data_IF_003384322146
#
_entry.id   IF_003384322146
#
_cell.length_a   1.000
_cell.length_b   1.000
_cell.length_c   1.000
_cell.angle_alpha   90.00
_cell.angle_beta   90.00
_cell.angle_gamma   90.00
#
_symmetry.space_group_name_H-M   'P 1'
#
loop_
_entity.id
_entity.type
_entity.pdbx_description
1 polymer ?
#
# COMPACT_ATOMS: atom_id res chain seq x y z
N UNK A 1 10.59 -52.73 29.08
CA UNK A 1 9.70 -51.33 28.42
C UNK A 1 9.68 -50.22 29.48
N UNK A 2 10.58 -49.36 29.61
CA UNK A 2 10.55 -48.11 30.34
C UNK A 2 10.35 -47.24 29.42
N UNK A 3 9.69 -46.60 29.45
CA UNK A 3 8.68 -45.12 29.34
C UNK A 3 9.02 -44.04 29.91
N UNK A 4 10.02 -43.57 28.69
CA UNK A 4 10.66 -42.32 29.00
C UNK A 4 10.00 -40.90 28.61
N UNK A 5 9.54 -40.63 29.64
CA UNK A 5 8.88 -39.18 30.07
C UNK A 5 9.92 -37.91 29.48
N UNK A 6 9.78 -37.05 28.48
CA UNK A 6 10.45 -36.07 28.10
C UNK A 6 9.50 -34.82 28.24
N UNK A 7 10.23 -34.37 29.45
CA UNK A 7 9.39 -32.85 30.37
C UNK A 7 10.23 -31.40 29.62
N UNK A 8 10.13 -31.14 28.51
CA UNK A 8 10.38 -29.88 27.82
C UNK A 8 10.41 -28.50 28.88
N UNK A 9 10.98 -28.22 29.84
CA UNK A 9 11.14 -27.26 30.44
C UNK A 9 11.56 -26.13 29.54
N UNK A 10 10.68 -24.82 28.76
CA UNK A 10 10.79 -23.58 28.62
C UNK A 10 11.00 -22.93 29.16
N UNK A 11 12.39 -22.15 29.12
CA UNK A 11 12.56 -21.06 29.68
C UNK A 11 12.62 -19.99 28.87
N UNK A 12 11.43 -19.53 29.88
CA UNK A 12 11.44 -18.09 29.11
C UNK A 12 12.00 -17.02 30.03
N UNK A 13 13.05 -16.33 28.70
CA UNK A 13 14.17 -15.31 29.14
C UNK A 13 13.34 -14.21 28.87
N UNK A 14 13.34 -13.49 30.12
CA UNK A 14 13.13 -12.14 30.13
C UNK A 14 14.09 -11.06 29.40
N UNK A 15 13.51 -11.11 27.61
CA UNK A 15 14.10 -9.98 27.19
C UNK A 15 13.06 -8.99 27.84
N UNK A 16 13.92 -7.89 28.45
CA UNK A 16 13.47 -6.36 29.11
C UNK A 16 13.60 -5.56 27.68
N UNK A 17 12.65 -5.16 27.00
CA UNK A 17 12.55 -4.45 25.87
C UNK A 17 12.87 -2.87 26.33
N UNK A 18 13.95 -2.33 25.67
CA UNK A 18 14.09 -0.86 25.55
C UNK A 18 12.81 -0.24 24.95
N UNK A 19 12.23 0.59 25.92
CA UNK A 19 10.93 0.93 25.62
C UNK A 19 11.66 2.49 24.72
N UNK A 20 11.86 2.85 23.76
CA UNK A 20 12.05 3.70 23.15
C UNK A 20 11.02 4.75 23.20
N UNK A 21 10.99 6.09 23.91
CA UNK A 21 9.46 7.02 23.50
C UNK A 21 9.19 6.59 21.90
N UNK A 22 8.24 5.92 21.90
CA UNK A 22 7.04 5.65 20.95
C UNK A 22 6.03 5.80 20.83
N UNK A 23 5.01 5.94 20.64
CA UNK A 23 3.79 6.29 19.91
C UNK A 23 2.86 5.43 20.99
N UNK A 24 1.74 5.63 22.18
CA UNK A 24 0.72 5.28 22.42
C UNK A 24 0.73 3.35 21.88
N UNK A 25 0.95 2.13 22.64
CA UNK A 25 -0.12 1.11 21.77
C UNK A 25 -0.76 1.42 21.21
N UNK A 26 -1.56 0.83 19.80
CA UNK A 26 -2.65 0.71 19.30
C UNK A 26 -4.45 0.64 20.13
N UNK A 27 -5.07 1.44 20.17
CA UNK A 27 -6.47 1.08 21.11
C UNK A 27 -6.66 -0.49 20.31
N UNK A 28 -7.29 -1.21 21.34
CA UNK A 28 -7.62 -2.72 20.70
C UNK A 28 -8.93 -2.55 21.35
N UNK A 29 -9.78 -2.71 20.18
CA UNK A 29 -11.47 -3.10 20.32
C UNK A 29 -11.56 -4.25 20.89
N UNK A 30 -12.03 -4.31 22.17
CA UNK A 30 -12.37 -4.75 23.28
C UNK A 30 -13.47 -5.60 22.77
N UNK A 31 -14.48 -5.41 21.99
CA UNK A 31 -15.90 -6.53 21.52
C UNK A 31 -15.50 -7.02 20.52
N UNK A 32 -14.96 -8.14 20.50
CA UNK A 32 -14.79 -9.61 19.26
C UNK A 32 -15.83 -9.92 19.21
N UNK A 33 -16.60 -9.55 18.74
CA UNK A 33 -18.09 -10.33 18.15
C UNK A 33 -18.24 -11.14 16.48
N UNK A 34 -16.71 -10.79 15.92
CA UNK A 34 -16.89 -11.35 14.49
C UNK A 34 -14.94 -11.92 14.41
N UNK A 35 -15.26 -12.88 13.56
CA UNK A 35 -14.09 -13.49 13.35
C UNK A 35 -12.83 -12.73 13.08
N UNK A 36 -13.17 -11.58 12.52
CA UNK A 36 -12.39 -10.60 11.43
C UNK A 36 -11.48 -9.56 12.65
N UNK A 37 -12.39 -9.49 14.08
CA UNK A 37 -11.90 -8.92 15.27
C UNK A 37 -10.99 -9.65 15.73
N UNK A 38 -10.02 -10.54 15.63
CA UNK A 38 -9.79 -11.50 16.21
C UNK A 38 -8.07 -10.91 15.36
N UNK A 39 -7.88 -10.56 13.90
CA UNK A 39 -6.83 -10.44 13.41
C UNK A 39 -6.29 -8.94 13.91
N UNK A 40 -4.95 -9.24 13.81
CA UNK A 40 -4.31 -8.41 14.03
C UNK A 40 -3.04 -8.10 13.34
N UNK A 41 -3.19 -7.13 12.40
CA UNK A 41 -2.52 -6.64 11.19
C UNK A 41 -1.07 -6.27 11.10
N UNK A 42 -1.24 -6.11 12.47
CA UNK A 42 0.78 -5.63 13.49
C UNK A 42 1.94 -6.81 13.89
N UNK A 43 0.78 -7.84 13.80
CA UNK A 43 1.71 -9.00 13.88
C UNK A 43 2.92 -8.97 12.74
N UNK A 44 4.50 -9.41 12.88
CA UNK A 44 4.86 -9.62 11.74
C UNK A 44 5.48 -8.29 11.19
N UNK A 45 5.48 -6.71 11.67
CA UNK A 45 5.31 -6.10 10.45
C UNK A 45 6.92 -5.54 10.75
N UNK A 46 7.49 -5.85 11.40
CA UNK A 46 8.90 -5.36 11.88
C UNK A 46 9.66 -5.59 10.27
N UNK A 47 11.12 -5.19 9.64
CA UNK A 47 11.40 -5.46 9.02
C UNK A 47 12.08 -6.64 8.82
N UNK A 48 12.36 -7.45 9.49
CA UNK A 48 12.63 -9.27 9.72
C UNK A 48 11.22 -9.85 9.47
N UNK A 49 9.87 -9.53 9.63
CA UNK A 49 8.21 -9.77 10.03
C UNK A 49 8.31 -9.66 8.61
N UNK A 50 8.19 -8.52 7.61
CA UNK A 50 8.35 -8.47 6.20
C UNK A 50 6.55 -8.11 5.63
N UNK A 51 6.38 -8.02 6.89
CA UNK A 51 4.59 -7.57 6.86
C UNK A 51 4.10 -6.27 6.83
N UNK A 52 2.91 -6.00 6.40
CA UNK A 52 2.60 -4.33 6.77
C UNK A 52 0.99 -4.59 7.16
N UNK A 53 0.66 -3.48 7.87
CA UNK A 53 -0.97 -3.33 8.27
C UNK A 53 -1.49 -2.80 7.57
N UNK A 54 -1.42 -2.27 6.03
CA UNK A 54 -1.93 -1.31 5.18
C UNK A 54 -3.55 -2.31 4.71
N UNK A 55 -4.11 -1.67 4.11
CA UNK A 55 -5.39 -1.67 3.89
C UNK A 55 -5.59 -2.40 2.60
N UNK A 56 -5.97 -3.78 2.60
CA UNK A 56 -6.05 -4.86 1.61
C UNK A 56 -7.18 -5.13 1.18
N UNK A 57 -7.87 -5.89 0.14
CA UNK A 57 -8.99 -6.74 0.32
C UNK A 57 -8.34 -8.16 0.35
N UNK A 58 -8.99 -9.30 -0.10
CA UNK A 58 -8.36 -10.41 -0.08
C UNK A 58 -7.66 -10.47 -1.08
N UNK A 59 -6.38 -10.78 -1.53
CA UNK A 59 -5.62 -11.30 -2.61
C UNK A 59 -5.84 -10.14 -3.73
N UNK A 60 -6.31 -8.84 -3.16
CA UNK A 60 -6.49 -8.35 -3.80
C UNK A 60 -5.01 -7.04 -4.66
N UNK A 61 -4.99 -6.56 -5.60
CA UNK A 61 -4.28 -5.78 -6.93
C UNK A 61 -3.52 -4.83 -5.67
N UNK A 62 -4.55 -4.30 -5.08
CA UNK A 62 -4.36 -2.75 -4.51
C UNK A 62 -4.16 -3.13 -3.26
N UNK A 63 -3.26 -2.58 -2.13
CA UNK A 63 -3.31 -2.25 -1.13
C UNK A 63 -2.48 -0.77 -0.81
N UNK A 64 -3.30 -0.18 0.32
CA UNK A 64 -2.59 0.96 0.66
C UNK A 64 -2.01 0.92 2.32
N UNK A 65 -0.79 1.41 2.13
CA UNK A 65 0.13 0.78 3.67
C UNK A 65 1.03 2.13 3.53
N UNK A 66 0.73 2.62 4.98
CA UNK A 66 1.35 3.56 5.34
C UNK A 66 2.93 3.40 5.14
N UNK A 67 3.74 4.43 5.04
CA UNK A 67 5.20 4.48 4.34
C UNK A 67 5.96 5.54 5.39
N UNK A 68 6.53 4.38 6.22
CA UNK A 68 7.45 5.49 7.05
C UNK A 68 8.74 5.22 7.46
N UNK A 69 9.58 4.27 6.02
CA UNK A 69 10.92 4.20 5.71
C UNK A 69 11.64 4.96 5.35
N UNK A 70 10.85 6.09 4.79
CA UNK A 70 11.53 7.13 3.70
C UNK A 70 12.42 8.30 4.61
N UNK A 71 13.63 7.96 4.46
CA UNK A 71 14.61 8.62 5.15
C UNK A 71 14.80 10.24 5.19
N UNK A 72 14.75 10.87 6.02
CA UNK A 72 15.04 12.44 5.90
C UNK A 72 15.81 13.16 7.64
N UNK A 73 16.03 14.47 7.83
CA UNK A 73 16.33 14.32 9.28
C UNK A 73 15.90 14.08 9.73
N UNK A 74 14.66 13.96 10.39
CA UNK A 74 13.85 14.13 11.64
C UNK A 74 13.58 12.12 11.52
N UNK A 75 13.62 11.63 10.17
CA UNK A 75 13.54 10.07 10.35
C UNK A 75 15.20 9.61 10.46
N UNK A 76 15.60 8.61 10.34
CA UNK A 76 16.70 7.86 10.91
C UNK A 76 16.13 6.07 10.07
N UNK A 77 14.56 6.00 10.00
CA UNK A 77 14.73 4.46 9.15
C UNK A 77 14.67 5.10 7.76
N UNK A 78 15.59 4.60 6.99
CA UNK A 78 16.05 5.21 5.71
C UNK A 78 16.37 3.81 5.10
N UNK A 79 15.08 3.78 3.56
CA UNK A 79 15.20 2.86 2.40
C UNK A 79 16.54 2.62 1.82
N UNK A 80 17.00 4.17 1.06
CA UNK A 80 18.64 4.09 0.33
C UNK A 80 19.67 3.32 1.45
N UNK A 81 19.33 3.54 2.91
CA UNK A 81 20.49 3.19 3.78
C UNK A 81 20.67 1.93 4.38
N UNK A 82 19.60 0.86 4.02
CA UNK A 82 19.41 -0.38 4.61
C UNK A 82 18.25 -0.63 4.00
N UNK A 83 18.23 -1.96 3.90
CA UNK A 83 17.60 -3.18 3.40
C UNK A 83 16.24 -3.41 3.81
N UNK A 84 15.10 -2.63 3.30
CA UNK A 84 13.61 -2.86 3.41
C UNK A 84 13.00 -3.25 2.65
N UNK A 85 12.11 -4.59 2.70
CA UNK A 85 11.32 -5.20 2.15
C UNK A 85 9.82 -4.47 2.02
N UNK A 86 9.55 -3.89 3.08
CA UNK A 86 8.47 -3.37 3.04
C UNK A 86 8.28 -1.71 3.28
N UNK A 87 7.17 -1.15 2.95
CA UNK A 87 7.25 0.66 3.21
C UNK A 87 6.89 1.19 4.54
N UNK A 88 6.88 -0.20 5.42
CA UNK A 88 6.35 -0.09 6.98
C UNK A 88 7.21 -0.45 7.94
N UNK A 89 7.30 -0.09 8.96
CA UNK A 89 8.21 -0.94 10.19
C UNK A 89 7.28 -0.59 10.98
N UNK A 90 7.27 -1.20 12.39
CA UNK A 90 6.29 -0.99 13.48
C UNK A 90 7.16 0.11 14.70
N UNK A 91 8.07 -0.36 14.67
CA UNK A 91 8.94 0.98 15.52
C UNK A 91 9.16 1.96 15.32
N UNK A 92 9.14 2.54 14.49
CA UNK A 92 8.90 3.70 13.52
C UNK A 92 6.90 4.55 13.78
N UNK A 93 7.19 5.76 14.14
CA UNK A 93 6.20 6.43 14.15
C UNK A 93 6.55 8.29 13.51
N UNK A 94 7.18 7.86 11.99
CA UNK A 94 7.45 8.85 10.88
C UNK A 94 6.90 8.62 9.74
N UNK A 95 5.55 9.28 9.51
CA UNK A 95 4.81 8.98 8.17
C UNK A 95 5.48 10.12 7.20
N UNK A 96 5.21 9.23 6.18
CA UNK A 96 5.51 10.23 4.57
C UNK A 96 4.68 10.06 3.43
N UNK A 97 3.60 9.22 3.58
CA UNK A 97 2.48 8.82 2.89
C UNK A 97 1.90 7.86 2.79
N UNK A 98 0.76 7.33 1.92
CA UNK A 98 0.46 6.25 1.60
C UNK A 98 0.93 5.86 0.21
N UNK A 99 1.69 4.30 0.52
CA UNK A 99 2.06 3.59 -1.02
C UNK A 99 0.91 2.80 -1.01
N UNK A 100 0.73 2.68 -2.88
CA UNK A 100 -0.46 2.32 -3.12
C UNK A 100 0.78 0.80 -3.73
N UNK A 101 0.14 -0.52 -4.13
CA UNK A 101 0.45 -1.54 -4.79
C UNK A 101 1.53 -2.03 -4.30
N UNK A 102 1.50 -2.77 -2.69
CA UNK A 102 2.65 -3.11 -1.58
C UNK A 102 2.55 -4.63 -1.55
N UNK A 103 4.12 -5.04 -1.42
CA UNK A 103 3.87 -6.65 -1.31
C UNK A 103 3.76 -6.68 0.30
N UNK A 104 3.40 -7.84 0.55
CA UNK A 104 4.06 -8.17 2.00
C UNK A 104 4.27 -10.14 2.30
N UNK A 105 5.17 -9.84 3.46
CA UNK A 105 5.51 -10.59 3.24
C UNK A 105 6.59 -11.49 2.70
N UNK A 106 7.50 -10.61 1.96
CA UNK A 106 8.21 -11.00 1.02
C UNK A 106 9.67 -10.95 1.51
N UNK A 107 10.70 -11.28 1.39
CA UNK A 107 11.96 -10.34 1.42
C UNK A 107 12.69 -9.50 0.77
N UNK A 108 12.28 -9.34 -0.68
CA UNK A 108 12.53 -8.32 -1.42
C UNK A 108 12.07 -7.39 -1.36
N UNK A 109 12.68 -5.91 -1.94
CA UNK A 109 11.61 -4.59 -1.89
C UNK A 109 11.12 -4.96 -3.25
N UNK A 110 10.03 -4.34 -3.53
CA UNK A 110 9.22 -4.30 -4.89
C UNK A 110 8.03 -2.87 -4.57
N UNK A 111 7.66 -2.78 -6.08
CA UNK A 111 6.32 -1.68 -5.68
C UNK A 111 6.59 -0.99 -4.91
N UNK A 112 5.61 -0.73 -3.95
CA UNK A 112 5.56 0.15 -2.56
C UNK A 112 5.54 1.73 -3.20
N UNK A 113 4.37 2.19 -4.64
CA UNK A 113 4.63 3.60 -4.83
C UNK A 113 3.73 4.53 -4.95
N UNK A 114 3.56 5.31 -5.68
CA UNK A 114 2.11 6.26 -5.69
C UNK A 114 1.92 6.87 -4.76
N UNK A 115 3.10 7.72 -3.29
CA UNK A 115 2.88 8.21 -2.59
C UNK A 115 2.07 9.48 -2.14
N UNK A 116 0.47 9.49 -1.45
CA UNK A 116 -0.18 10.25 -1.61
C UNK A 116 0.07 10.46 0.31
N UNK A 117 0.10 11.64 0.17
CA UNK A 117 0.73 12.88 1.16
C UNK A 117 -0.43 13.98 1.59
N UNK A 118 -0.97 13.73 2.71
CA UNK A 118 -2.23 15.03 3.50
C UNK A 118 -0.95 15.82 3.95
N UNK A 119 -1.08 17.24 3.71
CA UNK A 119 -0.37 18.23 4.66
C UNK A 119 -1.33 19.62 4.99
N UNK A 120 -1.22 20.26 5.71
CA UNK A 120 -1.84 21.69 6.01
C UNK A 120 -0.32 22.89 6.29
N UNK A 121 -1.33 24.03 5.85
CA UNK A 121 -0.30 25.34 6.16
C UNK A 121 0.28 26.02 4.84
N UNK A 122 1.11 25.95 4.69
CA UNK A 122 2.24 26.33 3.31
C UNK A 122 2.65 24.99 2.50
N UNK A 123 2.40 24.90 1.16
CA UNK A 123 2.53 23.96 0.19
C UNK A 123 4.12 23.62 0.01
N UNK A 124 4.39 22.32 0.70
CA UNK A 124 6.24 21.84 0.47
C UNK A 124 5.68 20.44 -0.27
N UNK A 125 6.27 20.31 -1.67
CA UNK A 125 6.74 19.57 -1.74
C UNK A 125 7.77 18.57 -1.70
N UNK A 126 8.83 18.34 -0.95
CA UNK A 126 9.61 17.80 -0.61
C UNK A 126 9.74 16.91 0.19
N UNK A 127 9.32 15.65 -0.08
CA UNK A 127 9.59 14.37 0.56
C UNK A 127 9.91 14.20 2.39
N UNK A 128 11.18 15.22 1.95
CA UNK A 128 12.24 15.01 2.98
C UNK A 128 12.03 16.07 3.99
N UNK A 129 11.31 16.53 4.06
CA UNK A 129 10.89 17.81 4.52
C UNK A 129 9.01 17.80 5.20
N UNK A 130 8.62 17.41 3.85
CA UNK A 130 6.71 17.09 4.35
C UNK A 130 6.54 15.78 5.08
N UNK A 131 7.33 14.96 5.67
CA UNK A 131 7.24 13.98 6.55
C UNK A 131 6.56 14.82 7.84
N UNK A 132 5.51 13.56 8.43
CA UNK A 132 5.27 14.18 10.13
C UNK A 132 5.43 12.75 11.12
N UNK A 133 5.24 13.18 12.39
CA UNK A 133 5.27 11.93 13.42
C UNK A 133 4.17 11.90 13.10
N UNK A 134 3.21 10.84 13.99
CA UNK A 134 2.03 10.07 13.74
C UNK A 134 1.90 9.34 14.97
N UNK A 135 0.90 9.13 15.90
CA UNK A 135 0.04 8.73 17.20
C UNK A 135 -1.45 8.06 16.38
N UNK A 136 -1.89 7.20 16.93
CA UNK A 136 -3.38 6.99 17.38
C UNK A 136 -3.55 5.72 16.15
N UNK A 137 -2.43 5.13 15.90
CA UNK A 137 -2.17 4.36 14.80
C UNK A 137 -3.39 2.87 15.26
N UNK A 138 -3.94 2.67 13.75
CA UNK A 138 -5.09 1.35 13.70
C UNK A 138 -5.19 0.94 12.74
N UNK A 139 -5.39 -0.28 13.00
CA UNK A 139 -5.48 -1.86 11.69
C UNK A 139 -6.24 -2.67 11.89
N UNK A 140 -6.92 -3.05 10.99
CA UNK A 140 -7.94 -4.17 10.91
C UNK A 140 -7.60 -4.59 9.21
N UNK A 141 -8.21 -5.92 9.02
CA UNK A 141 -8.36 -6.38 7.57
C UNK A 141 -9.12 -5.41 6.76
N UNK A 142 -8.79 -4.91 5.44
CA UNK A 142 -9.23 -3.85 4.77
C UNK A 142 -9.21 -2.33 5.35
N UNK A 143 -8.60 -2.13 6.36
CA UNK A 143 -8.67 -0.66 6.95
C UNK A 143 -7.23 -0.71 7.86
N UNK A 144 -6.77 0.97 7.50
CA UNK A 144 -6.05 1.52 8.48
C UNK A 144 -6.39 3.17 8.82
N UNK A 145 -5.47 3.92 10.09
CA UNK A 145 -5.29 4.72 10.33
C UNK A 145 -4.70 5.20 11.41
N UNK A 146 -4.12 6.67 11.14
CA UNK A 146 -3.42 7.28 12.20
C UNK A 146 -3.61 8.75 11.90
N UNK A 147 -3.25 9.58 12.96
CA UNK A 147 -3.39 11.01 12.98
C UNK A 147 -2.05 11.63 13.26
N UNK A 148 -1.47 12.38 12.07
CA UNK A 148 -0.37 13.10 11.44
C UNK A 148 -0.67 14.38 12.50
N UNK A 149 0.99 14.45 13.28
CA UNK A 149 0.80 15.08 14.51
C UNK A 149 0.72 16.58 13.81
N UNK A 150 1.82 17.04 13.18
CA UNK A 150 2.03 17.91 12.40
C UNK A 150 1.73 18.78 11.88
N UNK A 151 0.72 18.05 10.95
CA UNK A 151 -0.33 18.65 10.64
C UNK A 151 -2.31 18.87 11.11
N UNK A 152 -2.11 18.00 12.05
CA UNK A 152 -3.57 17.85 12.90
C UNK A 152 -4.32 17.19 11.83
N UNK A 153 -3.91 15.95 10.83
CA UNK A 153 -4.95 15.04 9.96
C UNK A 153 -5.28 13.73 10.65
N UNK A 154 -6.19 13.44 10.91
CA UNK A 154 -6.56 12.30 11.12
C UNK A 154 -6.73 11.59 9.67
N UNK A 155 -6.21 10.43 9.30
CA UNK A 155 -5.89 9.80 8.01
C UNK A 155 -6.76 8.48 8.04
N UNK A 156 -7.11 8.09 7.33
CA UNK A 156 -7.88 6.86 6.81
C UNK A 156 -8.01 6.20 5.49
N UNK A 157 -7.56 4.77 5.56
CA UNK A 157 -7.53 4.45 4.07
C UNK A 157 -8.19 2.88 4.59
N UNK A 158 -8.77 2.59 2.90
CA UNK A 158 -9.50 0.99 2.86
C UNK A 158 -9.47 0.86 1.06
N UNK A 159 -9.65 -0.13 0.83
CA UNK A 159 -9.16 -0.96 -0.31
C UNK A 159 -10.52 -1.45 -1.19
N UNK A 160 -10.62 -1.53 -2.32
CA UNK A 160 -11.54 -2.67 -2.59
C UNK A 160 -10.59 -3.71 -3.85
N UNK A 161 -10.35 -4.41 -4.98
CA UNK A 161 -9.13 -5.76 -5.33
C UNK A 161 -8.57 -4.70 -6.05
N UNK A 162 -8.88 -3.38 -6.73
CA UNK A 162 -8.17 -2.99 -7.75
C UNK A 162 -8.36 -1.14 -7.46
N UNK A 163 -8.53 -0.94 -6.44
CA UNK A 163 -8.50 0.66 -5.99
C UNK A 163 -9.13 0.82 -4.72
N UNK A 164 -7.89 2.13 -4.38
CA UNK A 164 -8.11 2.26 -2.61
C UNK A 164 -9.16 3.19 -2.75
N UNK A 165 -9.13 3.84 -1.60
CA UNK A 165 -9.74 5.05 -1.03
C UNK A 165 -8.96 5.44 0.36
N UNK A 166 -8.49 6.98 0.27
CA UNK A 166 -7.97 7.48 1.54
C UNK A 166 -9.35 8.62 2.25
N UNK A 167 -9.59 8.79 3.08
CA UNK A 167 -10.37 10.01 3.75
C UNK A 167 -9.54 10.80 4.60
N UNK A 168 -8.77 12.17 4.34
CA UNK A 168 -8.30 12.65 5.09
C UNK A 168 -9.47 13.99 6.23
N UNK A 169 -9.35 13.94 7.52
CA UNK A 169 -9.61 14.88 7.98
C UNK A 169 -8.95 16.07 8.57
N UNK A 170 -9.55 16.97 8.16
CA UNK A 170 -8.41 18.24 8.30
C UNK A 170 -8.45 19.45 9.14
N UNK A 171 -7.96 20.34 10.14
CA UNK A 171 -8.20 21.22 11.01
C UNK A 171 -8.81 22.34 9.81
N UNK A 172 -9.13 23.48 10.25
CA UNK A 172 -9.01 25.05 9.53
C UNK A 172 -8.08 24.99 9.10
N UNK A 173 -8.68 25.67 7.85
CA UNK A 173 -6.79 26.32 7.17
C UNK A 173 -6.86 26.19 5.68
N UNK A 174 -5.47 25.98 5.07
CA UNK A 174 -4.92 25.97 3.78
C UNK A 174 -4.88 24.39 4.39
N UNK A 175 -5.07 23.38 3.33
CA UNK A 175 -4.80 22.02 3.85
C UNK A 175 -4.51 21.71 2.01
N UNK A 176 -3.63 20.66 2.42
CA UNK A 176 -3.19 19.65 0.55
C UNK A 176 -3.23 18.38 0.66
N UNK A 177 -3.02 17.96 -0.55
CA UNK A 177 -3.23 16.58 -0.91
C UNK A 177 -2.23 16.13 -2.42
N UNK A 178 -0.83 15.53 -1.61
CA UNK A 178 0.15 15.71 -2.48
C UNK A 178 0.42 14.11 -3.08
N UNK A 179 0.32 14.00 -4.57
CA UNK A 179 0.72 12.38 -4.62
C UNK A 179 2.32 12.23 -5.45
N UNK A 180 2.99 11.84 -5.22
CA UNK A 180 4.38 11.32 -5.77
C UNK A 180 4.67 10.51 -5.78
N UNK A 181 5.54 11.23 -7.48
CA UNK A 181 5.70 9.88 -8.40
C UNK A 181 7.29 9.38 -8.32
N UNK A 182 7.75 10.64 -7.78
CA UNK A 182 9.39 10.01 -7.81
C UNK A 182 10.08 9.23 -7.01
N UNK A 183 9.29 9.10 -5.46
CA UNK A 183 9.93 8.25 -4.45
C UNK A 183 9.06 6.77 -4.51
N UNK A 184 9.06 5.66 -4.22
CA UNK A 184 8.47 4.29 -3.73
C UNK A 184 9.98 3.58 -2.86
N UNK A 185 9.27 2.67 -2.80
CA UNK A 185 9.77 1.16 -1.70
C UNK A 185 11.63 0.87 -2.93
N UNK A 186 10.85 1.31 -3.86
CA UNK A 186 12.00 1.09 -5.44
C UNK A 186 12.49 2.32 -5.82
N UNK A 187 13.81 2.96 -5.95
CA UNK A 187 13.90 4.02 -6.81
C UNK A 187 13.60 3.66 -8.29
N UNK A 188 12.76 3.54 -8.75
CA UNK A 188 12.74 3.24 -10.41
C UNK A 188 12.32 4.80 -11.28
N UNK A 189 12.76 5.02 -11.87
CA UNK A 189 12.58 6.44 -12.70
C UNK A 189 11.54 5.89 -13.76
N UNK A 190 11.20 7.32 -14.03
CA UNK A 190 10.32 7.49 -15.19
C UNK A 190 8.84 7.62 -14.63
N UNK A 191 8.25 8.33 -14.95
CA UNK A 191 6.82 8.82 -14.71
C UNK A 191 6.00 9.83 -15.74
N UNK A 192 4.76 9.48 -15.97
CA UNK A 192 3.78 10.28 -17.10
C UNK A 192 2.50 10.61 -15.92
N UNK A 193 2.48 12.20 -15.94
CA UNK A 193 1.03 12.31 -15.36
C UNK A 193 0.17 13.45 -16.34
N UNK A 194 -0.60 13.29 -16.07
CA UNK A 194 -2.00 14.13 -16.83
C UNK A 194 -3.13 14.41 -16.19
N UNK A 195 -3.31 15.93 -15.76
CA UNK A 195 -4.83 16.20 -15.28
C UNK A 195 -5.63 16.18 -16.20
N UNK A 196 -6.66 15.70 -15.68
CA UNK A 196 -8.16 15.44 -16.69
C UNK A 196 -8.94 16.57 -16.44
N UNK A 197 -9.53 16.46 -15.11
CA UNK A 197 -10.03 17.92 -14.72
C UNK A 197 -9.34 18.41 -13.45
N UNK A 198 -9.98 19.40 -12.17
CA UNK A 198 -9.11 19.85 -11.68
C UNK A 198 -8.78 19.54 -10.50
N UNK A 199 -10.03 18.14 -10.22
CA UNK A 199 -9.74 16.97 -8.86
C UNK A 199 -9.48 15.61 -9.82
N UNK A 200 -9.14 15.76 -11.08
CA UNK A 200 -8.53 14.17 -11.33
C UNK A 200 -7.41 14.35 -11.91
N UNK A 201 -6.46 13.27 -11.34
CA UNK A 201 -5.21 13.11 -12.57
C UNK A 201 -5.10 11.48 -13.05
N UNK A 202 -4.38 11.09 -14.05
CA UNK A 202 -4.09 10.09 -14.51
C UNK A 202 -2.62 10.14 -15.21
N UNK A 203 -2.35 8.50 -15.21
CA UNK A 203 -0.86 8.69 -15.29
C UNK A 203 -0.32 7.45 -15.43
N UNK A 204 1.09 7.44 -15.49
CA UNK A 204 1.55 5.75 -15.65
C UNK A 204 2.96 6.42 -14.67
N UNK A 205 3.70 5.01 -13.97
CA UNK A 205 5.08 4.90 -13.17
C UNK A 205 5.50 3.86 -13.57
N UNK A 206 6.81 3.58 -14.24
CA UNK A 206 7.43 2.77 -13.93
C UNK A 206 7.62 2.30 -12.69
N UNK A 207 7.79 0.89 -12.66
CA UNK A 207 8.36 -0.15 -11.36
C UNK A 207 9.48 -1.44 -11.96
N UNK A 208 9.94 -1.62 -11.18
CA UNK A 208 10.93 -2.89 -11.55
C UNK A 208 11.68 -3.07 -10.22
N UNK A 209 13.24 -3.49 -10.66
CA UNK A 209 14.25 -3.53 -10.23
C UNK A 209 14.31 -5.01 -8.91
N UNK A 210 13.07 -6.01 -8.97
CA UNK A 210 13.02 -7.00 -7.99
C UNK A 210 14.26 -7.71 -7.80
N UNK A 211 14.38 -7.40 -6.30
CA UNK A 211 15.56 -8.03 -5.88
C UNK A 211 16.86 -7.72 -6.67
N UNK A 212 16.91 -6.52 -6.96
CA UNK A 212 18.08 -5.62 -8.15
C UNK A 212 18.10 -5.96 -9.52
N UNK A 213 17.37 -6.94 -10.02
CA UNK A 213 17.21 -7.38 -11.89
C UNK A 213 16.93 -5.77 -12.24
N UNK A 214 17.64 -5.44 -12.84
CA UNK A 214 17.51 -3.76 -13.82
C UNK A 214 16.86 -4.15 -14.60
N UNK A 215 16.48 -5.12 -15.22
CA UNK A 215 15.78 -5.72 -16.35
C UNK A 215 13.92 -5.89 -15.98
N UNK A 216 13.71 -6.11 -15.16
CA UNK A 216 12.47 -6.13 -14.49
C UNK A 216 11.86 -4.88 -13.97
N UNK A 217 11.76 -4.41 -15.33
CA UNK A 217 10.97 -2.79 -15.54
C UNK A 217 9.25 -2.84 -16.08
N UNK A 218 8.58 -2.84 -15.52
CA UNK A 218 6.92 -2.46 -16.18
C UNK A 218 6.57 -1.83 -15.54
N UNK A 219 5.43 -1.16 -16.36
CA UNK A 219 4.71 -0.12 -16.15
C UNK A 219 3.40 -0.43 -14.60
N UNK A 220 3.39 0.53 -13.85
CA UNK A 220 1.73 0.50 -13.46
C UNK A 220 1.32 2.09 -13.52
N UNK A 221 -0.24 1.47 -14.25
CA UNK A 221 -1.37 2.68 -14.54
C UNK A 221 -1.86 3.43 -13.42
N UNK A 222 -2.86 4.56 -13.24
CA UNK A 222 -3.54 5.09 -12.25
C UNK A 222 -4.77 6.12 -12.65
N UNK A 223 -5.68 5.91 -12.30
CA UNK A 223 -6.43 7.24 -12.08
C UNK A 223 -6.62 7.66 -10.60
N UNK A 224 -6.18 8.73 -10.59
CA UNK A 224 -6.47 9.59 -8.97
C UNK A 224 -7.83 10.34 -8.92
N UNK A 225 -8.79 10.48 -8.20
CA UNK A 225 -9.84 11.46 -8.28
C UNK A 225 -9.60 11.81 -6.56
N UNK A 226 -9.95 13.20 -6.57
CA UNK A 226 -10.00 13.45 -5.28
C UNK A 226 -11.88 14.09 -5.38
N UNK A 227 -12.38 14.11 -4.23
CA UNK A 227 -14.07 14.18 -4.02
C UNK A 227 -14.47 15.74 -3.87
N UNK A 228 -13.61 16.28 -3.54
CA UNK A 228 -13.77 17.84 -3.34
C UNK A 228 -12.93 18.82 -4.47
N UNK A 229 -13.99 19.64 -5.02
CA UNK A 229 -13.02 20.67 -6.04
C UNK A 229 -12.06 21.59 -5.12
N UNK A 230 -10.44 21.39 -5.37
CA UNK A 230 -9.51 21.82 -4.77
C UNK A 230 -9.51 23.42 -5.37
N UNK A 231 -9.00 24.44 -4.54
CA UNK A 231 -9.47 25.40 -4.87
C UNK A 231 -7.72 26.37 -5.98
N UNK A 232 -6.90 25.42 -5.69
CA UNK A 232 -5.64 25.37 -6.97
C UNK A 232 -5.01 23.83 -6.90
N UNK A 233 -4.32 23.55 -8.31
CA UNK A 233 -4.03 22.28 -8.61
C UNK A 233 -2.51 22.27 -9.42
N UNK A 234 -1.63 21.86 -9.06
CA UNK A 234 -0.41 22.07 -10.19
C UNK A 234 0.15 20.87 -9.88
N UNK A 235 1.64 20.35 -10.66
CA UNK A 235 2.76 19.62 -10.47
C UNK A 235 4.31 20.32 -10.05
N UNK A 236 4.71 19.20 -9.48
CA UNK A 236 6.07 19.82 -9.60
C UNK A 236 6.98 18.83 -10.37
N UNK A 237 8.21 19.22 -10.60
CA UNK A 237 9.61 18.32 -10.97
C UNK A 237 10.92 18.91 -9.93
N UNK A 238 11.68 17.76 -9.42
CA UNK A 238 12.61 18.28 -9.51
C UNK A 238 13.85 18.85 -10.10
N UNK A 239 14.76 19.72 -9.84
CA UNK A 239 15.45 20.62 -10.56
C UNK A 239 16.35 19.68 -10.70
N UNK A 240 16.83 19.22 -11.52
CA UNK A 240 18.50 18.53 -11.72
C UNK A 240 19.12 20.31 -12.08
N UNK A 241 20.24 19.99 -11.32
CA UNK A 241 21.50 21.29 -11.67
C UNK A 241 22.20 20.65 -13.13
N UNK A 242 22.51 21.61 -13.40
CA UNK A 242 23.22 21.92 -14.71
C UNK A 242 24.43 21.59 -14.63
N UNK A 243 25.34 20.66 -15.32
CA UNK A 243 26.49 19.89 -15.01
C UNK A 243 27.71 20.92 -14.62
N UNK A 244 28.07 20.79 -13.11
CA UNK A 244 29.72 21.45 -12.53
C UNK A 244 29.23 22.49 -11.78
N UNK A 245 27.53 23.14 -11.83
CA UNK A 245 27.19 24.24 -10.96
C UNK A 245 25.51 23.31 -9.88
N UNK A 246 25.95 22.38 -9.50
CA UNK A 246 24.76 21.41 -8.89
C UNK A 246 25.03 22.45 -7.68
N UNK A 247 25.85 22.57 -6.35
CA UNK A 247 25.66 23.27 -5.20
C UNK A 247 24.88 24.67 -5.39
N UNK A 248 25.33 25.54 -6.56
CA UNK A 248 24.94 27.13 -6.65
C UNK A 248 23.70 26.99 -7.56
N UNK A 249 23.46 26.22 -8.48
CA UNK A 249 22.13 25.74 -8.48
C UNK A 249 20.62 25.80 -7.57
N UNK A 250 21.26 24.72 -6.60
CA UNK A 250 20.06 24.17 -5.39
C UNK A 250 20.46 25.58 -4.29
N UNK A 251 20.83 26.36 -4.59
CA UNK A 251 20.93 27.45 -3.57
C UNK A 251 19.79 28.45 -4.49
N UNK A 252 19.96 28.51 -5.25
CA UNK A 252 19.24 29.94 -6.46
C UNK A 252 17.90 29.43 -6.95
N UNK A 253 17.21 28.29 -7.06
CA UNK A 253 16.33 27.52 -8.10
C UNK A 253 15.70 27.31 -7.23
N UNK A 254 15.63 26.34 -6.23
CA UNK A 254 14.86 25.58 -5.07
C UNK A 254 15.14 23.91 -5.58
N UNK A 255 14.82 23.17 -4.90
CA UNK A 255 15.46 21.76 -5.15
C UNK A 255 14.12 21.27 -6.05
N UNK A 256 12.52 21.59 -5.99
CA UNK A 256 11.96 21.16 -6.98
C UNK A 256 10.86 22.96 -7.47
N UNK A 257 10.86 22.38 -8.83
CA UNK A 257 10.30 23.64 -9.33
C UNK A 257 8.46 23.37 -9.76
N UNK A 258 7.66 24.23 -9.21
CA UNK A 258 6.11 24.23 -9.21
C UNK A 258 5.55 24.85 -10.51
N UNK A 259 4.65 23.55 -11.45
CA UNK A 259 4.17 24.27 -12.48
C UNK A 259 2.32 24.63 -12.49
N UNK A 260 2.19 25.37 -11.88
CA UNK A 260 0.65 25.98 -11.35
C UNK A 260 -0.18 26.48 -12.67
N UNK A 261 0.12 26.69 -13.91
CA UNK A 261 -0.53 27.19 -14.77
C UNK A 261 0.36 26.27 -16.26
N UNK A 262 1.10 25.59 -16.11
CA UNK A 262 1.44 25.00 -17.33
C UNK A 262 1.26 23.58 -17.64
N UNK A 263 0.78 23.55 -19.21
CA UNK A 263 0.84 22.42 -18.83
C UNK A 263 -0.51 21.54 -18.86
N UNK A 264 -0.81 20.57 -19.34
CA UNK A 264 -1.66 19.27 -19.41
C UNK A 264 -1.45 18.10 -18.67
N UNK A 265 -0.13 18.03 -18.81
CA UNK A 265 1.19 17.12 -18.66
C UNK A 265 2.44 17.18 -18.07
N UNK A 266 2.48 16.25 -17.39
CA UNK A 266 4.23 16.46 -16.90
C UNK A 266 4.96 15.05 -16.85
N UNK A 267 6.09 14.75 -17.69
CA UNK A 267 6.79 13.41 -17.57
C UNK A 267 8.17 13.85 -17.07
N UNK A 268 8.99 12.81 -16.29
CA UNK A 268 10.37 12.72 -15.69
C UNK A 268 9.82 11.51 -14.28
N UNK A 269 11.56 12.04 -13.93
CA UNK A 269 11.52 11.52 -12.43
C UNK A 269 10.77 11.32 -11.70
N UNK A 270 11.61 12.76 -10.89
CA UNK A 270 11.08 13.17 -9.79
C UNK A 270 9.67 14.07 -9.81
N UNK A 271 8.49 13.48 -10.21
CA UNK A 271 7.74 14.69 -10.14
C UNK A 271 6.26 14.09 -9.66
N UNK A 272 5.53 14.78 -9.89
CA UNK A 272 3.99 14.81 -8.71
C UNK A 272 3.09 16.02 -8.79
N UNK A 273 2.40 15.44 -8.13
CA UNK A 273 0.52 16.69 -8.15
C UNK A 273 0.30 16.82 -6.75
N UNK A 274 -0.25 18.27 -7.10
CA UNK A 274 -0.96 18.63 -5.63
C UNK A 274 -2.19 19.06 -5.91
N UNK A 275 -3.20 18.98 -4.74
CA UNK A 275 -4.85 19.54 -4.79
C UNK A 275 -4.65 20.40 -3.45
N UNK A 276 -4.84 21.82 -3.61
CA UNK A 276 -4.65 22.37 -2.61
C UNK A 276 -6.19 22.80 -2.32
N UNK A 277 -6.66 22.71 -0.80
CA UNK A 277 -8.01 22.98 -0.13
C UNK A 277 -8.30 24.55 0.45
N UNK A 278 -9.26 25.40 1.13
CA UNK A 278 -9.40 25.59 1.70
C UNK A 278 -10.62 25.25 2.89
N UNK A 279 -9.89 24.39 4.12
CA UNK A 279 -10.74 23.60 4.86
C UNK A 279 -11.50 23.79 5.82
N UNK A 280 -12.89 23.93 6.15
CA UNK A 280 -13.31 24.06 7.99
C UNK A 280 -12.74 22.97 8.77
N UNK A 281 -13.03 22.73 10.22
CA UNK A 281 -12.34 22.76 11.37
C UNK A 281 -13.16 21.23 10.73
N UNK A 282 -12.67 19.62 11.18
CA UNK A 282 -13.34 18.46 10.78
C UNK A 282 -13.86 17.95 9.45
N UNK A 283 -13.02 19.10 8.63
CA UNK A 283 -13.66 19.04 6.98
C UNK A 283 -13.11 17.67 6.93
N UNK A 284 -13.93 16.63 6.01
CA UNK A 284 -12.98 15.48 5.00
C UNK A 284 -12.70 15.55 3.77
N UNK A 285 -11.83 14.89 3.36
CA UNK A 285 -11.83 14.94 2.02
C UNK A 285 -11.81 13.75 1.54
N UNK A 286 -12.02 13.26 0.32
CA UNK A 286 -11.51 11.38 -0.03
C UNK A 286 -10.99 11.64 -1.21
N UNK A 287 -10.45 10.56 -1.26
CA UNK A 287 -9.72 10.65 -2.69
C UNK A 287 -9.99 8.96 -2.72
N UNK A 288 -10.16 9.11 -4.19
CA UNK A 288 -10.02 6.95 -4.96
C UNK A 288 -8.59 7.01 -5.55
N UNK A 289 -8.11 6.09 -5.70
CA UNK A 289 -7.32 5.81 -7.10
C UNK A 289 -7.65 4.06 -7.23
N UNK A 290 -7.31 4.29 -8.59
CA UNK A 290 -8.00 2.63 -9.11
C UNK A 290 -6.52 2.50 -10.28
N UNK A 291 -6.39 1.25 -10.17
CA UNK A 291 -4.49 0.88 -10.56
C UNK A 291 -5.11 0.04 -11.64
N UNK A 292 -4.25 -0.39 -12.47
CA UNK A 292 -3.75 -1.45 -13.93
C UNK A 292 -2.67 -1.60 -14.22
N UNK A 293 -2.21 -2.97 -14.70
CA UNK A 293 -1.23 -3.18 -14.97
C UNK A 293 -1.10 -2.97 -16.80
N UNK A 294 -2.36 -2.94 -17.21
CA UNK A 294 -2.71 -3.21 -18.61
C UNK A 294 -2.73 -1.65 -19.29
N UNK A 295 -3.15 -0.30 -18.95
CA UNK A 295 -3.83 0.97 -19.03
C UNK A 295 -4.45 1.78 -18.45
N UNK A 296 -3.79 2.76 -18.50
CA UNK A 296 -4.69 4.48 -18.13
C UNK A 296 -6.28 3.95 -17.69
N UNK A 297 -6.57 3.61 -19.08
CA UNK A 297 -8.19 2.96 -19.30
C UNK A 297 -8.67 2.11 -18.87
N UNK A 298 -7.84 0.91 -18.60
CA UNK A 298 -8.46 -0.25 -17.56
C UNK A 298 -8.04 0.10 -16.40
N UNK A 299 -7.45 0.92 -15.81
CA UNK A 299 -7.50 2.15 -14.35
C UNK A 299 -8.41 2.39 -13.80
N UNK A 300 -8.71 3.66 -14.89
CA UNK A 300 -10.45 3.72 -14.75
C UNK A 300 -11.52 3.79 -14.75
N UNK A 301 -11.69 2.24 -15.46
CA UNK A 301 -12.39 1.26 -15.82
C UNK A 301 -12.71 0.46 -14.27
N UNK A 302 -11.34 -0.03 -13.51
CA UNK A 302 -11.20 -0.66 -12.12
C UNK A 302 -11.78 0.20 -11.25
N UNK A 303 -11.62 1.31 -11.36
CA UNK A 303 -12.07 2.71 -10.08
C UNK A 303 -13.51 2.80 -10.30
N UNK A 304 -14.10 2.82 -11.82
CA UNK A 304 -15.26 3.22 -11.76
C UNK A 304 -16.71 1.84 -11.49
N UNK A 305 -15.97 0.98 -11.65
CA UNK A 305 -16.32 -0.16 -11.83
C UNK A 305 -16.62 -0.58 -10.05
N UNK A 306 -15.70 -0.81 -9.02
CA UNK A 306 -15.19 -0.76 -7.85
C UNK A 306 -15.80 0.00 -6.97
N UNK A 307 -15.93 1.21 -7.79
CA UNK A 307 -16.20 2.59 -6.11
C UNK A 307 -17.20 3.69 -6.89
N UNK A 308 -17.77 3.35 -7.85
CA UNK A 308 -18.86 4.25 -8.10
C UNK A 308 -20.04 4.08 -7.57
N UNK A 309 -20.53 5.61 -7.09
CA UNK A 309 -21.64 6.30 -6.14
C UNK A 309 -21.65 5.47 -4.78
N UNK A 310 -20.33 5.12 -4.35
CA UNK A 310 -19.64 4.62 -3.23
C UNK A 310 -18.86 5.74 -2.26
N UNK A 311 -19.37 6.31 -1.06
CA UNK A 311 -18.32 6.50 -0.09
C UNK A 311 -17.38 5.66 0.23
N UNK A 312 -16.80 6.34 1.58
CA UNK A 312 -15.28 5.64 2.46
C UNK A 312 -15.95 4.55 3.47
N UNK A 313 -17.27 4.94 3.92
CA UNK A 313 -18.24 3.62 5.20
C UNK A 313 -18.02 2.70 3.98
N UNK A 314 -18.88 2.67 2.77
CA UNK A 314 -19.03 2.01 2.01
C UNK A 314 -18.25 1.11 1.81
N UNK A 315 -17.06 1.50 0.87
CA UNK A 315 -16.21 0.51 0.94
C UNK A 315 -15.52 -0.19 2.02
N UNK A 316 -15.28 0.54 2.95
CA UNK A 316 -14.73 -0.03 4.33
C UNK A 316 -15.42 -0.93 4.50
N UNK A 317 -17.01 -0.96 4.91
CA UNK A 317 -17.70 -2.06 4.89
C UNK A 317 -18.09 -3.19 4.57
N UNK A 318 -17.23 -2.73 2.94
CA UNK A 318 -17.32 -4.46 1.67
C UNK A 318 -16.09 -4.85 2.12
N UNK A 319 -14.79 -4.08 2.73
CA UNK A 319 -13.91 -5.23 2.64
C UNK A 319 -13.85 -5.98 3.93
N UNK A 320 -14.22 -4.91 4.49
CA UNK A 320 -14.37 -5.92 6.36
C UNK A 320 -15.31 -7.52 6.23
N UNK A 321 -16.39 -6.88 5.36
CA UNK A 321 -16.93 -8.17 4.67
C UNK A 321 -16.56 -9.16 4.17
N UNK A 322 -15.93 -8.89 3.05
CA UNK A 322 -15.25 -9.96 2.32
C UNK A 322 -14.26 -10.63 3.17
N UNK A 323 -13.54 -9.95 4.23
CA UNK A 323 -12.66 -10.85 5.43
C UNK A 323 -13.18 -11.63 6.09
N UNK A 324 -14.25 -11.26 6.69
CA UNK A 324 -15.14 -11.78 7.53
C UNK A 324 -15.66 -12.86 6.68
N UNK A 325 -15.93 -13.08 5.52
CA UNK A 325 -16.71 -14.30 4.86
C UNK A 325 -15.22 -15.07 4.43
N UNK A 326 -14.33 -14.64 4.28
CA UNK A 326 -12.97 -15.41 4.10
C UNK A 326 -12.83 -16.13 5.31
N UNK A 327 -12.49 -15.03 6.13
CA UNK A 327 -12.23 -16.04 7.59
C UNK A 327 -13.27 -17.02 8.00
N UNK A 328 -14.49 -16.65 7.67
CA UNK A 328 -15.24 -17.65 8.60
C UNK A 328 -15.34 -18.60 7.68
N UNK A 329 -14.90 -19.01 6.97
CA UNK A 329 -14.43 -20.47 6.18
C UNK A 329 -13.77 -21.28 7.51
N UNK A 330 -13.24 -20.93 8.27
CA UNK A 330 -12.44 -21.92 9.44
C UNK A 330 -12.99 -21.56 10.49
N UNK A 331 -14.33 -21.81 11.69
CA UNK A 331 -14.31 -21.97 12.73
C UNK A 331 -13.38 -22.43 13.79
N UNK A 332 -12.86 -21.26 15.18
CA UNK A 332 -12.33 -22.15 16.03
C UNK A 332 -13.03 -22.34 17.24
N UNK A 333 -13.41 -23.20 18.01
CA UNK A 333 -13.71 -23.53 19.42
C UNK A 333 -12.71 -23.48 20.66
N UNK A 334 -13.20 -22.72 21.40
CA UNK A 334 -11.94 -22.76 22.83
C UNK A 334 -10.86 -21.91 22.62
N UNK A 335 -10.17 -22.35 23.44
CA UNK A 335 -8.66 -21.42 23.87
C UNK A 335 -8.88 -20.43 24.04
N UNK A 336 -7.54 -19.36 24.56
CA UNK A 336 -7.74 -17.81 24.29
C UNK A 336 -7.81 -16.99 23.65
N UNK A 337 -8.27 -15.64 23.72
CA UNK A 337 -7.93 -14.69 22.77
C UNK A 337 -6.99 -14.18 21.65
N UNK A 338 -5.46 -14.43 22.44
CA UNK A 338 -4.16 -14.71 21.94
C UNK A 338 -4.13 -15.53 21.19
N UNK A 339 -4.66 -16.99 21.33
CA UNK A 339 -4.40 -18.04 20.00
C UNK A 339 -5.57 -17.65 19.31
N UNK A 340 -6.39 -17.08 19.46
CA UNK A 340 -7.38 -16.79 18.31
C UNK A 340 -6.67 -15.86 17.29
N UNK A 341 -6.23 -15.15 18.51
CA UNK A 341 -5.73 -13.89 17.21
C UNK A 341 -4.15 -14.12 16.27
N UNK A 342 -3.35 -14.65 16.97
CA UNK A 342 -2.72 -16.01 16.64
C UNK A 342 -2.99 -16.83 15.31
N UNK A 343 -4.02 -17.42 15.42
CA UNK A 343 -4.50 -18.22 14.40
C UNK A 343 -5.26 -17.57 13.20
N UNK A 344 -6.05 -16.44 13.48
CA UNK A 344 -6.80 -15.62 12.40
C UNK A 344 -5.83 -14.63 11.85
N UNK A 345 -4.71 -14.35 12.48
CA UNK A 345 -3.88 -13.37 11.85
C UNK A 345 -3.03 -14.16 11.01
N UNK A 346 -2.77 -15.19 11.09
CA UNK A 346 -1.90 -16.39 10.35
C UNK A 346 -2.84 -16.31 9.05
N UNK A 347 -3.97 -17.08 9.30
CA UNK A 347 -5.23 -16.80 8.66
C UNK A 347 -4.98 -15.80 7.25
N UNK A 348 -5.37 -14.55 7.73
CA UNK A 348 -5.64 -13.45 6.74
C UNK A 348 -4.04 -12.94 6.31
N UNK A 349 -2.88 -13.28 6.68
CA UNK A 349 -1.34 -13.24 6.08
C UNK A 349 -1.68 -14.15 5.21
N UNK A 350 -2.24 -15.48 4.77
CA UNK A 350 -2.42 -16.95 3.73
C UNK A 350 -3.12 -15.96 2.43
N UNK A 351 -4.42 -15.12 3.05
CA UNK A 351 -5.15 -14.66 1.89
C UNK A 351 -4.71 -13.30 1.00
N UNK A 352 -3.43 -12.54 1.76
CA UNK A 352 -3.13 -11.71 0.90
C UNK A 352 -2.21 -11.71 0.08
N UNK A 353 -1.35 -12.81 -0.56
CA UNK A 353 -0.54 -13.49 -1.40
C UNK A 353 -1.42 -14.54 -2.04
N UNK A 354 -1.54 -15.58 -3.00
CA UNK A 354 -0.91 -14.26 -4.15
C UNK A 354 -2.03 -13.32 -4.81
N UNK A 355 -1.46 -11.94 -5.36
CA UNK A 355 -2.46 -11.16 -5.80
C UNK A 355 -3.17 -11.63 -7.28
N UNK A 356 -4.50 -11.09 -7.36
CA UNK A 356 -5.03 -11.00 -8.68
C UNK A 356 -4.27 -9.85 -9.57
N UNK A 357 -3.98 -10.25 -10.92
CA UNK A 357 -3.24 -9.51 -11.85
C UNK A 357 -4.57 -9.02 -13.15
N UNK A 358 -5.34 -9.22 -13.00
CA UNK A 358 -6.71 -8.98 -13.89
C UNK A 358 -6.77 -7.84 -13.43
N UNK A 359 -7.86 -7.15 -14.90
CA UNK A 359 -8.49 -5.63 -14.47
C UNK A 359 -9.55 -6.44 -14.64
N UNK A 360 -10.88 -5.51 -13.82
CA UNK A 360 -12.08 -5.87 -14.05
C UNK A 360 -12.96 -6.24 -15.58
N UNK A 361 -12.30 -6.07 -16.42
CA UNK A 361 -12.49 -6.62 -18.39
C UNK A 361 -12.04 -7.72 -18.15
N UNK A 362 -11.04 -8.38 -17.32
CA UNK A 362 -10.77 -9.67 -17.48
C UNK A 362 -9.02 -9.38 -18.23
N UNK A 363 -8.81 -8.24 -18.79
CA UNK A 363 -7.36 -8.07 -19.19
C UNK A 363 -6.47 -8.16 -18.36
N UNK A 364 -4.99 -8.15 -18.55
CA UNK A 364 -3.59 -8.57 -17.47
C UNK A 364 -2.86 -9.16 -19.23
N UNK A 365 -1.76 -8.35 -18.15
CA UNK A 365 -0.23 -8.32 -19.24
C UNK A 365 0.19 -9.80 -19.26
N UNK A 366 0.42 -10.46 -20.29
CA UNK A 366 1.04 -11.81 -20.49
C UNK A 366 2.80 -11.78 -19.74
N UNK A 367 2.82 -12.83 -19.30
CA UNK A 367 4.36 -13.33 -18.94
C UNK A 367 5.22 -12.94 -20.30
N UNK A 368 6.43 -12.06 -20.12
CA UNK A 368 7.30 -11.49 -20.84
C UNK A 368 7.10 -11.78 -22.06
N UNK A 369 6.08 -10.69 -22.30
CA UNK A 369 5.54 -10.59 -23.86
C UNK A 369 4.79 -9.29 -23.38
N UNK A 370 4.82 -7.97 -24.24
CA UNK A 370 4.10 -6.79 -24.85
C UNK A 370 2.55 -7.19 -24.89
N UNK A 371 2.03 -8.73 -24.89
CA UNK A 371 0.50 -8.93 -25.34
C UNK A 371 -0.32 -8.24 -24.16
N UNK A 372 -1.25 -8.58 -24.32
CA UNK A 372 -2.47 -8.35 -23.11
C UNK A 372 -3.60 -9.49 -23.34
N UNK A 373 -3.44 -10.02 -22.54
CA UNK A 373 -4.63 -11.55 -23.09
C UNK A 373 -5.93 -11.16 -21.65
N UNK A 374 -6.88 -12.28 -21.99
CA UNK A 374 -8.01 -12.26 -21.05
C UNK A 374 -8.29 -12.90 -20.33
N UNK A 375 -8.71 -13.30 -19.48
CA UNK A 375 -9.65 -14.50 -18.49
C UNK A 375 -10.83 -14.51 -18.04
N UNK A 376 -10.69 -15.41 -17.89
CA UNK A 376 -13.05 -15.17 -17.33
C UNK A 376 -12.71 -15.62 -15.74
N UNK A 377 -11.46 -16.30 -15.42
CA UNK A 377 -11.61 -16.67 -13.66
C UNK A 377 -10.59 -15.26 -13.11
N UNK A 378 -9.83 -15.64 -12.27
CA UNK A 378 -9.01 -14.88 -11.31
C UNK A 378 -7.43 -15.46 -12.06
N UNK A 379 -7.01 -14.61 -12.56
CA UNK A 379 -5.47 -14.79 -13.22
C UNK A 379 -4.40 -14.12 -11.79
N UNK A 380 -4.04 -14.76 -11.15
CA UNK A 380 -2.91 -14.44 -9.98
C UNK A 380 -1.46 -14.22 -10.60
N UNK A 381 -1.13 -13.31 -9.28
CA UNK A 381 0.48 -13.19 -9.94
C UNK A 381 1.57 -12.89 -8.22
N UNK A 382 2.68 -12.41 -8.39
CA UNK A 382 3.60 -12.62 -7.20
C UNK A 382 3.52 -14.29 -6.72
N UNK A 383 3.88 -15.52 -6.86
CA UNK A 383 3.78 -16.85 -6.80
C UNK A 383 5.14 -16.76 -6.02
N UNK A 384 5.23 -17.21 -4.74
CA UNK A 384 6.58 -17.56 -4.28
C UNK A 384 6.53 -19.38 -4.20
N UNK A 385 6.66 -19.65 -5.06
CA UNK A 385 6.30 -21.37 -4.38
C UNK A 385 7.74 -22.00 -3.63
N UNK A 386 8.46 -21.61 -3.75
CA UNK A 386 9.28 -22.01 -3.02
C UNK A 386 9.32 -21.33 -0.96
N UNK A 387 8.44 -20.61 -0.89
CA UNK A 387 7.54 -20.46 0.26
C UNK A 387 6.40 -21.11 0.84
N UNK A 388 5.36 -21.49 -0.20
CA UNK A 388 4.18 -21.81 -0.18
C UNK A 388 3.88 -23.18 -0.43
N UNK A 389 4.91 -24.01 -0.80
CA UNK A 389 4.66 -24.95 -1.31
C UNK A 389 4.54 -26.16 -0.09
N UNK A 390 5.02 -25.62 1.42
CA UNK A 390 5.15 -26.94 2.27
C UNK A 390 3.82 -26.39 2.76
N UNK A 391 2.72 -26.28 2.90
CA UNK A 391 1.47 -25.99 3.69
C UNK A 391 0.29 -24.80 3.22
N UNK A 392 0.74 -24.07 2.70
CA UNK A 392 -0.16 -23.35 2.00
C UNK A 392 -1.24 -23.58 1.26
N UNK A 393 -0.36 -24.44 0.05
CA UNK A 393 -1.85 -25.63 -1.10
C UNK A 393 -1.69 -26.14 -0.74
N UNK A 394 -1.77 -26.83 0.24
CA UNK A 394 -2.47 -28.10 0.85
C UNK A 394 -3.79 -27.20 1.91
N UNK A 395 -3.19 -25.92 2.86
CA UNK A 395 -4.83 -25.67 3.50
C UNK A 395 -5.83 -25.37 2.34
N UNK A 396 -5.17 -24.00 1.33
CA UNK A 396 -6.18 -23.62 -0.04
C UNK A 396 -6.80 -24.76 -1.16
N UNK A 397 -6.35 -26.16 -0.98
CA UNK A 397 -7.19 -27.27 -1.47
C UNK A 397 -8.44 -27.57 -0.60
N UNK A 398 -7.89 -27.71 0.59
CA UNK A 398 -9.15 -28.05 1.56
C UNK A 398 -10.17 -27.02 2.17
N UNK A 399 -9.38 -25.24 2.01
CA UNK A 399 -10.71 -24.56 2.80
C UNK A 399 -10.87 -23.82 1.56
N UNK A 400 -10.58 -23.48 0.66
CA UNK A 400 -10.55 -22.20 -0.57
C UNK A 400 -10.42 -23.56 -2.16
N UNK A 401 -11.07 -24.59 -2.34
CA UNK A 401 -10.32 -25.39 -3.33
C UNK A 401 -10.72 -24.59 -4.68
N UNK A 402 -11.79 -23.91 -4.71
CA UNK A 402 -12.04 -22.59 -5.71
C UNK A 402 -10.75 -21.81 -6.05
N UNK A 403 -10.45 -21.21 -5.53
CA UNK A 403 -9.10 -20.32 -5.25
C UNK A 403 -7.78 -20.85 -5.73
N UNK A 404 -7.72 -22.15 -5.08
CA UNK A 404 -6.63 -22.54 -5.33
C UNK A 404 -6.64 -23.41 -6.99
N UNK A 405 -7.86 -24.25 -7.26
CA UNK A 405 -7.94 -24.46 -8.84
C UNK A 405 -7.68 -23.36 -9.98
N UNK A 406 -7.84 -21.80 -9.11
CA UNK A 406 -7.82 -20.47 -10.54
C UNK A 406 -6.20 -20.32 -10.17
N UNK A 407 -5.67 -20.75 -9.11
CA UNK A 407 -3.68 -20.28 -8.91
C UNK A 407 -3.43 -21.67 -9.70
N UNK A 408 -3.86 -22.98 -9.69
CA UNK A 408 -3.26 -23.75 -10.93
C UNK A 408 -3.35 -23.30 -12.09
N UNK A 409 -4.74 -23.30 -12.36
CA UNK A 409 -5.24 -22.65 -13.93
C UNK A 409 -3.73 -21.29 -14.19
N UNK A 410 -4.17 -20.74 -13.55
CA UNK A 410 -3.16 -19.20 -13.88
C UNK A 410 -1.26 -19.77 -13.95
N UNK A 411 -1.25 -20.89 -13.16
CA UNK A 411 0.47 -21.33 -13.74
C UNK A 411 0.13 -22.30 -14.70
N UNK A 412 -0.86 -22.96 -15.33
CA UNK A 412 -0.82 -23.84 -16.58
C UNK A 412 -1.30 -22.85 -17.52
N UNK A 413 -1.40 -21.44 -17.38
CA UNK A 413 -1.52 -20.37 -18.41
C UNK A 413 -0.21 -19.48 -18.60
N UNK A 414 0.45 -19.26 -17.77
CA UNK A 414 1.95 -19.24 -17.57
C UNK A 414 2.68 -20.25 -18.77
N UNK A 415 2.30 -21.31 -18.56
CA UNK A 415 3.02 -22.44 -19.38
C UNK A 415 2.70 -22.21 -20.74
N UNK A 416 1.36 -22.02 -20.37
CA UNK A 416 0.97 -21.66 -22.38
C UNK A 416 1.77 -20.79 -23.11
N UNK A 417 1.42 -19.26 -22.11
CA UNK A 417 2.07 -18.28 -22.57
C UNK A 417 3.61 -18.29 -23.15
N UNK A 418 4.55 -18.52 -22.55
CA UNK A 418 5.56 -18.56 -22.47
C UNK A 418 6.88 -20.03 -22.84
N UNK A 419 6.17 -21.37 -22.29
CA UNK A 419 6.34 -22.91 -22.68
C UNK A 419 7.33 -23.56 -21.39
N UNK A 420 7.35 -22.80 -20.23
CA UNK A 420 8.13 -23.50 -19.25
C UNK A 420 7.65 -22.68 -17.63
#
# INVERSE_FOLDING_TARGET
>A
MKRIILTYTLAFSLLSAYAGEGGSPPLKNTDKSLLIDYVDPFIGTTNFGTTNPGAICPNGMMSVVPFNVMGSSENTYDKDARWWSTPYEYTNCFFTGYAHVNLSGVGCPELGSLLLMPTTGELNVDYKEYGSKYKDEQASPGYYSNYLTKYNVKTEVSATPRSGIARFTFPKGKSHILLNLGEGLTNESGAMLRRVSDSEVEGVKLLGTFCYNPQAVFPIYFVLRVKKNPSATGYWKKQRPMMGVEAEWDKHQGKYKLYTRYGKEIAGDDIGTYFSFDTEEGEQVEVQMGVSFVSIENARLNLDREQAGKDFEKIHAEARSKWNDDLSRITVEGGTDAQKTVFYTALYHLLIHPNILQDVNGEYPAMESDKILTTKGDRYTVFSLWDTYRNVHQLLTLVYPERQMEMVRTMLDMYREHGW
#
